data_IF_911873070121
#
_entry.id   IF_911873070121
#
_cell.length_a   1.000
_cell.length_b   1.000
_cell.length_c   1.000
_cell.angle_alpha   90.00
_cell.angle_beta   90.00
_cell.angle_gamma   90.00
#
_symmetry.space_group_name_H-M   'P 1'
#
loop_
_entity.id
_entity.type
_entity.pdbx_description
1 polymer ?
#
# COMPACT_ATOMS: atom_id res chain seq x y z
N UNK A 1 12.12 -4.69 26.12
CA UNK A 1 11.80 -3.87 27.04
C UNK A 1 12.66 -2.77 27.06
N UNK A 2 12.94 -1.31 27.27
CA UNK A 2 13.30 0.00 27.33
C UNK A 2 14.23 0.44 26.41
N UNK A 3 13.48 0.53 25.32
CA UNK A 3 14.30 1.31 23.78
C UNK A 3 13.45 2.47 24.14
N UNK A 4 14.68 3.39 23.50
CA UNK A 4 14.21 4.67 23.36
C UNK A 4 13.29 4.68 22.02
N UNK A 5 12.04 5.54 21.98
CA UNK A 5 11.17 5.53 20.69
C UNK A 5 11.67 6.85 20.30
N UNK A 6 11.47 7.31 19.13
CA UNK A 6 11.20 6.14 17.61
C UNK A 6 12.45 5.49 17.45
N UNK A 7 12.24 3.99 17.38
CA UNK A 7 13.13 3.28 17.01
C UNK A 7 13.19 3.14 15.51
N UNK A 8 14.45 3.17 14.67
CA UNK A 8 14.87 3.47 13.43
C UNK A 8 15.66 1.95 12.76
N UNK A 9 15.20 0.97 12.51
CA UNK A 9 15.97 0.00 12.23
C UNK A 9 16.09 -0.43 10.89
N UNK A 10 16.92 -1.56 10.33
CA UNK A 10 17.07 -1.57 9.61
C UNK A 10 17.56 -2.82 9.25
N UNK A 11 17.43 -3.95 8.32
CA UNK A 11 17.80 -5.36 8.19
C UNK A 11 18.27 -5.71 6.65
N UNK A 12 18.96 -7.35 6.53
CA UNK A 12 19.04 -7.67 5.00
C UNK A 12 19.15 -8.81 5.46
N UNK A 13 18.32 -9.69 5.16
CA UNK A 13 18.60 -11.24 5.65
C UNK A 13 17.41 -11.81 4.85
N UNK A 14 17.40 -13.29 4.66
CA UNK A 14 16.69 -14.05 3.84
C UNK A 14 15.43 -14.07 5.16
N UNK A 15 14.25 -13.86 3.89
CA UNK A 15 12.92 -13.71 4.39
C UNK A 15 11.80 -15.36 3.84
N UNK A 16 11.14 -15.99 4.39
CA UNK A 16 10.28 -16.89 4.03
C UNK A 16 9.03 -16.58 3.81
N UNK A 17 8.45 -16.83 2.79
CA UNK A 17 7.19 -16.41 2.08
C UNK A 17 6.78 -17.91 1.55
N UNK A 18 5.00 -18.25 2.21
CA UNK A 18 4.37 -19.34 1.85
C UNK A 18 3.68 -19.15 0.74
N UNK A 19 4.57 -19.52 -0.60
CA UNK A 19 3.87 -19.42 -2.13
C UNK A 19 3.08 -20.97 -2.49
N UNK A 20 2.33 -20.20 -3.51
CA UNK A 20 1.49 -21.56 -3.91
C UNK A 20 2.91 -22.48 -4.89
N UNK A 21 2.08 -23.59 -5.07
CA UNK A 21 3.06 -24.70 -5.42
C UNK A 21 2.97 -24.42 -7.15
N UNK A 22 3.86 -24.58 -7.95
CA UNK A 22 3.84 -24.37 -9.26
C UNK A 22 3.92 -23.42 -9.69
N UNK A 23 4.58 -21.91 -9.14
CA UNK A 23 4.58 -20.44 -9.36
C UNK A 23 5.88 -19.95 -9.67
N UNK A 24 6.76 -20.93 -9.86
CA UNK A 24 8.13 -20.81 -10.02
C UNK A 24 8.96 -19.67 -9.31
N UNK A 25 8.10 -19.15 -7.85
CA UNK A 25 9.10 -18.52 -7.15
C UNK A 25 9.78 -18.98 -6.11
N UNK A 26 10.71 -18.68 -5.39
CA UNK A 26 11.53 -19.03 -3.94
C UNK A 26 10.52 -18.85 -2.82
N UNK A 27 10.82 -19.92 -1.76
CA UNK A 27 10.08 -19.90 -0.74
C UNK A 27 10.84 -18.86 -0.25
N UNK A 28 12.33 -18.61 -0.13
CA UNK A 28 13.48 -18.00 0.69
C UNK A 28 13.30 -16.76 -0.21
N UNK A 29 13.62 -15.76 -0.04
CA UNK A 29 13.75 -14.43 -0.93
C UNK A 29 14.80 -13.72 0.35
N UNK A 30 15.88 -13.24 -0.10
CA UNK A 30 16.69 -12.46 0.59
C UNK A 30 15.78 -10.75 0.49
N UNK A 31 15.58 -10.02 0.99
CA UNK A 31 15.09 -8.84 1.65
C UNK A 31 15.71 -8.06 2.16
N UNK A 32 16.01 -7.19 1.99
CA UNK A 32 16.51 -5.73 2.38
C UNK A 32 15.36 -4.75 3.05
N UNK A 33 15.16 -3.87 4.62
CA UNK A 33 14.41 -3.35 4.74
C UNK A 33 14.70 -2.43 5.69
N UNK A 34 13.66 -1.40 5.94
CA UNK A 34 13.88 -0.64 7.33
C UNK A 34 12.41 -0.35 7.92
N UNK A 35 12.35 -0.23 8.70
CA UNK A 35 11.51 -0.17 10.35
C UNK A 35 11.28 0.88 10.68
N UNK A 36 10.65 1.92 11.06
CA UNK A 36 10.11 3.39 12.01
C UNK A 36 9.19 2.86 12.82
N UNK A 37 9.54 2.16 14.38
CA UNK A 37 8.80 1.99 15.58
C UNK A 37 8.47 3.17 16.42
N UNK A 38 7.29 3.21 16.32
CA UNK A 38 6.88 4.44 17.60
C UNK A 38 7.26 5.68 16.66
N UNK A 39 6.31 6.64 17.13
CA UNK A 39 6.86 8.21 16.82
C UNK A 39 5.63 9.27 17.13
N UNK A 40 5.42 10.16 17.83
CA UNK A 40 4.26 11.12 18.47
C UNK A 40 3.65 10.75 16.97
N UNK A 41 4.10 11.84 15.53
CA UNK A 41 3.64 12.17 14.89
C UNK A 41 3.80 11.42 13.31
N UNK A 42 2.18 10.54 13.15
CA UNK A 42 2.41 9.54 11.99
C UNK A 42 2.85 10.06 10.75
N UNK A 43 1.96 10.68 10.02
CA UNK A 43 2.80 11.98 9.06
C UNK A 43 3.95 12.22 8.37
N UNK A 44 4.65 12.47 9.68
CA UNK A 44 6.02 12.52 9.60
C UNK A 44 7.11 11.36 9.60
N UNK A 45 6.54 10.22 10.16
CA UNK A 45 7.15 8.71 9.71
C UNK A 45 7.23 8.38 8.83
N UNK A 46 5.49 8.47 7.92
CA UNK A 46 5.04 7.78 6.83
C UNK A 46 5.94 8.58 6.10
N UNK A 47 6.46 10.02 6.10
CA UNK A 47 7.21 10.86 5.21
C UNK A 47 8.28 9.86 4.85
N UNK A 48 9.06 9.89 6.39
CA UNK A 48 10.31 9.79 6.22
C UNK A 48 10.77 8.38 5.60
N UNK A 49 9.87 7.37 5.71
CA UNK A 49 9.81 6.07 4.91
C UNK A 49 9.74 5.86 3.35
N UNK A 50 8.83 6.72 3.20
CA UNK A 50 8.43 7.02 1.81
C UNK A 50 9.61 7.59 1.25
N UNK A 51 10.23 8.95 1.99
CA UNK A 51 11.55 9.62 1.23
C UNK A 51 12.74 8.35 0.90
N UNK A 52 12.38 7.64 1.79
CA UNK A 52 13.91 6.79 2.03
C UNK A 52 13.33 5.28 1.09
N UNK A 53 12.16 5.05 0.68
CA UNK A 53 11.75 4.35 -0.27
C UNK A 53 11.85 5.19 -1.49
N UNK A 54 11.92 6.03 -1.88
CA UNK A 54 12.55 6.67 -3.37
C UNK A 54 13.96 6.88 -3.46
N UNK A 55 14.89 6.86 -2.31
CA UNK A 55 15.94 7.56 -2.60
C UNK A 55 16.37 5.84 -2.93
N UNK A 56 16.42 4.80 -2.01
CA UNK A 56 16.51 3.23 -2.58
C UNK A 56 16.26 2.92 -3.78
N UNK A 57 14.66 3.39 -4.13
CA UNK A 57 14.78 3.16 -5.82
C UNK A 57 15.72 3.73 -6.69
N UNK A 58 15.72 5.02 -6.62
CA UNK A 58 16.97 5.92 -7.77
C UNK A 58 17.75 5.85 -7.52
N UNK A 59 18.33 4.77 -6.32
CA UNK A 59 19.97 4.43 -6.05
C UNK A 59 20.35 3.76 -7.33
N UNK A 60 19.38 2.70 -7.79
CA UNK A 60 19.38 1.75 -8.63
C UNK A 60 18.96 2.22 -9.97
N UNK A 61 17.90 3.06 -10.58
CA UNK A 61 17.47 3.44 -11.64
C UNK A 61 17.02 4.78 -11.21
N UNK A 62 18.07 5.89 -11.61
CA UNK A 62 17.63 7.15 -10.89
C UNK A 62 16.26 7.60 -12.16
N UNK A 63 16.23 7.03 -13.65
CA UNK A 63 15.04 7.33 -14.57
C UNK A 63 14.23 6.65 -14.58
N UNK A 64 13.80 5.24 -14.11
CA UNK A 64 13.41 4.77 -14.59
C UNK A 64 12.52 4.00 -13.69
N UNK A 65 12.05 4.34 -12.37
CA UNK A 65 11.58 4.11 -11.12
C UNK A 65 10.35 4.46 -11.12
N UNK A 66 8.98 3.89 -10.37
CA UNK A 66 8.01 4.27 -10.10
C UNK A 66 7.70 3.45 -8.57
N UNK A 67 6.95 4.73 -7.94
CA UNK A 67 6.44 4.43 -6.51
C UNK A 67 4.71 4.58 -6.66
N UNK A 68 4.30 3.79 -6.58
CA UNK A 68 2.71 3.73 -6.26
C UNK A 68 2.29 3.77 -4.76
N UNK A 69 1.19 4.88 -4.60
CA UNK A 69 1.28 5.03 -2.95
C UNK A 69 -0.62 4.81 -2.80
N UNK A 70 -0.98 4.59 -2.22
CA UNK A 70 -2.66 4.03 -1.71
C UNK A 70 -2.61 4.09 0.17
N UNK A 71 -3.89 4.23 0.25
CA UNK A 71 -4.22 4.11 1.56
C UNK A 71 -5.63 2.40 1.74
N UNK A 72 -4.79 1.53 2.95
CA UNK A 72 -6.14 0.50 3.07
C UNK A 72 -7.24 1.11 3.46
N UNK A 73 -7.28 2.17 4.62
CA UNK A 73 -8.22 2.48 4.98
C UNK A 73 -9.92 3.45 4.07
N UNK A 74 -9.08 3.23 2.81
CA UNK A 74 -9.78 3.89 1.54
C UNK A 74 -11.07 2.70 1.42
N UNK A 75 -10.37 1.37 1.03
CA UNK A 75 -10.90 0.25 0.65
C UNK A 75 -12.00 -0.35 1.89
N UNK A 76 -10.87 -0.19 2.83
CA UNK A 76 -12.10 -0.59 4.44
C UNK A 76 -12.93 0.22 4.84
N UNK A 77 -12.98 1.41 4.47
CA UNK A 77 -13.91 2.25 4.78
C UNK A 77 -15.78 2.14 3.86
N UNK A 78 -15.07 1.71 2.84
CA UNK A 78 -16.45 1.36 1.93
C UNK A 78 -16.61 0.16 2.02
N UNK A 79 -15.98 -0.56 2.07
CA UNK A 79 -16.47 -2.07 2.16
C UNK A 79 -17.21 -2.26 3.68
N UNK A 80 -16.80 -1.29 4.62
CA UNK A 80 -17.50 -2.03 5.91
C UNK A 80 -19.01 -1.39 5.75
N UNK A 81 -19.17 -0.46 4.97
CA UNK A 81 -20.95 0.26 4.70
C UNK A 81 -21.86 -0.49 4.26
N UNK A 82 -21.38 -1.52 3.62
CA UNK A 82 -22.06 -2.65 3.07
C UNK A 82 -22.29 -3.53 3.98
N UNK A 83 -23.79 -4.11 4.10
CA UNK A 83 -24.80 -4.63 4.78
C UNK A 83 -24.85 -5.86 4.02
N UNK A 84 -23.36 -6.85 4.20
CA UNK A 84 -23.26 -7.72 3.98
C UNK A 84 -22.16 -8.57 4.91
N UNK A 85 -21.91 -9.96 5.22
CA UNK A 85 -20.97 -10.47 5.97
C UNK A 85 -19.46 -10.28 5.65
N UNK A 86 -18.42 -10.87 6.38
CA UNK A 86 -17.35 -10.87 6.25
C UNK A 86 -16.68 -11.75 5.08
N UNK A 87 -17.06 -13.29 4.72
CA UNK A 87 -16.98 -13.63 3.74
C UNK A 87 -17.20 -12.74 2.63
N UNK A 88 -18.40 -12.15 2.44
CA UNK A 88 -18.21 -11.03 1.03
C UNK A 88 -17.19 -10.62 1.17
N UNK A 89 -17.13 -9.67 2.47
CA UNK A 89 -16.02 -8.27 2.61
C UNK A 89 -14.99 -9.05 1.50
N UNK A 90 -14.74 -9.90 2.25
CA UNK A 90 -13.04 -10.83 2.26
C UNK A 90 -13.14 -11.07 0.48
N UNK A 91 -14.00 -11.75 -0.34
CA UNK A 91 -14.46 -12.15 -1.52
C UNK A 91 -13.69 -10.77 -2.35
N UNK A 92 -14.86 -9.96 -1.96
CA UNK A 92 -14.63 -8.75 -2.68
C UNK A 92 -12.80 -8.09 -2.91
N UNK A 93 -12.36 -8.08 -1.40
CA UNK A 93 -10.94 -7.64 -1.39
C UNK A 93 -10.28 -8.77 -2.30
N UNK A 94 -10.17 -10.17 -2.02
CA UNK A 94 -9.38 -11.44 -3.25
C UNK A 94 -9.68 -10.53 -4.69
N UNK A 95 -11.09 -10.28 -5.10
CA UNK A 95 -11.06 -10.34 -6.66
C UNK A 95 -10.48 -8.80 -7.07
N UNK A 96 -10.74 -7.92 -5.99
CA UNK A 96 -9.65 -6.75 -6.68
C UNK A 96 -8.45 -6.92 -6.70
N UNK A 97 -8.00 -7.96 -5.69
CA UNK A 97 -6.62 -8.31 -5.37
C UNK A 97 -6.11 -8.94 -6.83
N UNK A 98 -6.81 -9.66 -6.67
CA UNK A 98 -6.72 -10.83 -8.52
C UNK A 98 -6.74 -9.90 -9.22
N UNK A 99 -7.25 -8.68 -9.39
CA UNK A 99 -7.69 -7.81 -10.52
C UNK A 99 -8.68 -8.71 -11.25
N UNK A 100 -9.58 -9.36 -11.09
CA UNK A 100 -10.38 -10.73 -11.32
C UNK A 100 -11.67 -9.29 -11.17
N UNK A 101 -11.80 -8.19 -12.11
CA UNK A 101 -13.23 -6.91 -12.33
C UNK A 101 -14.55 -7.93 -12.99
N UNK A 102 -14.36 -8.72 -13.98
CA UNK A 102 -15.86 -9.29 -14.53
C UNK A 102 -16.62 -9.86 -13.47
N UNK A 103 -15.85 -10.66 -12.23
CA UNK A 103 -16.45 -11.74 -10.80
C UNK A 103 -16.91 -10.37 -9.73
N UNK A 104 -15.79 -9.57 -9.75
CA UNK A 104 -16.11 -8.38 -8.90
C UNK A 104 -17.68 -7.51 -9.05
N UNK A 105 -17.27 -7.43 -10.58
CA UNK A 105 -19.13 -7.02 -10.68
C UNK A 105 -20.15 -8.06 -10.52
N UNK A 106 -19.96 -9.14 -10.98
CA UNK A 106 -21.15 -10.16 -10.69
C UNK A 106 -21.23 -9.96 -9.13
N UNK A 107 -20.65 -9.93 -8.57
CA UNK A 107 -20.86 -9.74 -6.62
C UNK A 107 -21.11 -8.56 -6.00
N UNK A 108 -20.96 -7.58 -6.82
CA UNK A 108 -21.54 -6.22 -6.01
C UNK A 108 -22.99 -5.94 -6.75
N UNK A 109 -23.55 -6.71 -8.15
CA UNK A 109 -24.68 -6.72 -8.67
C UNK A 109 -25.84 -7.36 -7.81
N UNK A 110 -25.13 -8.77 -7.01
CA UNK A 110 -26.25 -9.40 -5.90
C UNK A 110 -26.19 -8.82 -4.79
N UNK A 111 -24.88 -7.86 -4.29
CA UNK A 111 -25.26 -6.77 -3.42
C UNK A 111 -25.75 -5.67 -3.31
N UNK A 112 -26.29 -5.15 -4.76
CA UNK A 112 -27.21 -4.13 -5.32
C UNK A 112 -26.32 -3.10 -5.24
N UNK A 113 -26.73 -1.87 -6.50
CA UNK A 113 -26.88 -0.85 -7.00
C UNK A 113 -26.49 0.26 -5.68
N UNK A 114 -26.03 0.76 -4.89
CA UNK A 114 -26.05 2.11 -4.59
C UNK A 114 -24.48 2.49 -4.75
N UNK A 115 -24.11 4.23 -4.33
CA UNK A 115 -23.10 5.13 -4.21
C UNK A 115 -21.70 4.46 -4.07
N UNK A 116 -21.44 2.92 -2.54
CA UNK A 116 -20.81 2.09 -2.19
C UNK A 116 -20.28 1.49 -3.22
N UNK A 117 -21.18 0.90 -3.44
CA UNK A 117 -20.74 -0.78 -4.84
C UNK A 117 -20.35 0.09 -6.06
N UNK A 118 -20.91 1.11 -6.29
CA UNK A 118 -20.29 1.85 -7.83
C UNK A 118 -18.83 2.70 -7.53
N UNK A 119 -18.76 3.05 -6.32
CA UNK A 119 -17.37 3.31 -5.43
C UNK A 119 -16.38 2.13 -5.85
N UNK A 120 -16.76 0.98 -5.45
CA UNK A 120 -15.84 -0.39 -5.65
C UNK A 120 -15.98 -0.94 -7.31
N UNK A 121 -16.72 -0.56 -7.97
CA UNK A 121 -16.97 -1.24 -9.12
C UNK A 121 -15.76 0.08 -9.96
N UNK A 122 -15.62 1.36 -9.41
CA UNK A 122 -14.93 2.66 -10.03
C UNK A 122 -13.61 2.27 -9.57
N UNK A 123 -12.95 1.51 -8.28
CA UNK A 123 -11.49 1.44 -7.71
C UNK A 123 -10.64 0.88 -8.57
N UNK A 124 -10.91 0.59 -9.38
CA UNK A 124 -9.84 -0.14 -10.60
C UNK A 124 -9.13 0.78 -11.43
N UNK A 125 -10.21 1.83 -11.55
CA UNK A 125 -9.63 3.11 -12.14
C UNK A 125 -8.86 4.08 -11.82
N UNK A 126 -9.29 4.07 -10.17
CA UNK A 126 -8.73 5.30 -9.15
C UNK A 126 -6.94 5.17 -8.93
N UNK A 127 -6.06 5.44 -10.33
CA UNK A 127 -5.32 4.87 -10.35
C UNK A 127 -4.43 6.19 -11.68
N UNK A 128 -3.68 6.34 -10.81
CA UNK A 128 -2.80 8.01 -12.03
C UNK A 128 -2.18 8.78 -11.01
N UNK A 129 -2.32 9.99 -11.08
CA UNK A 129 -1.68 11.35 -10.78
C UNK A 129 -2.61 12.01 -9.54
N UNK A 130 -1.97 13.40 -9.54
CA UNK A 130 -2.84 14.19 -8.66
C UNK A 130 -4.44 14.29 -8.52
N UNK A 131 -4.98 13.67 -10.08
CA UNK A 131 -6.20 14.32 -10.56
C UNK A 131 -6.87 12.77 -10.20
N UNK A 132 -6.71 12.16 -9.27
CA UNK A 132 -7.28 10.52 -8.91
C UNK A 132 -7.93 10.98 -7.60
N UNK A 133 -7.31 12.23 -7.24
CA UNK A 133 -8.00 12.79 -5.47
C UNK A 133 -9.46 13.24 -5.82
N UNK A 134 -9.49 14.15 -7.05
CA UNK A 134 -10.39 14.98 -7.36
C UNK A 134 -12.30 14.05 -7.99
N UNK A 135 -11.19 12.59 -9.31
CA UNK A 135 -11.85 11.74 -9.23
C UNK A 135 -12.65 10.80 -8.36
N UNK A 136 -11.80 10.41 -7.11
CA UNK A 136 -12.14 9.52 -6.06
C UNK A 136 -13.13 10.31 -5.39
N UNK A 137 -12.99 11.82 -4.76
CA UNK A 137 -14.02 12.33 -4.20
C UNK A 137 -15.13 12.91 -4.82
N UNK A 138 -15.21 12.60 -6.17
CA UNK A 138 -16.58 12.87 -7.20
C UNK A 138 -17.44 11.63 -6.80
N UNK A 139 -16.62 10.61 -6.91
CA UNK A 139 -17.72 9.10 -6.72
C UNK A 139 -18.38 8.87 -5.68
N UNK A 140 -17.31 9.08 -4.42
CA UNK A 140 -17.77 8.83 -3.35
C UNK A 140 -17.32 9.87 -1.83
N UNK A 141 -17.64 10.35 -1.44
CA UNK A 141 -17.27 10.73 0.21
C UNK A 141 -17.93 11.06 1.71
N UNK A 142 -17.20 10.74 2.35
CA UNK A 142 -17.82 10.76 3.67
C UNK A 142 -16.83 11.24 4.60
N UNK A 143 -16.82 11.74 5.82
CA UNK A 143 -15.54 12.35 6.73
C UNK A 143 -14.64 11.45 6.89
N UNK A 144 -14.23 10.11 6.74
CA UNK A 144 -13.44 9.60 6.84
C UNK A 144 -12.77 9.42 5.61
N UNK A 145 -13.40 9.11 4.33
CA UNK A 145 -12.82 9.25 3.07
C UNK A 145 -12.28 10.16 2.70
N UNK A 146 -13.18 11.44 3.15
CA UNK A 146 -12.29 12.79 3.34
C UNK A 146 -11.02 13.01 3.72
N UNK A 147 -10.77 12.49 4.81
CA UNK A 147 -9.56 12.44 5.84
C UNK A 147 -8.72 11.77 4.92
N UNK A 148 -8.73 10.80 4.35
CA UNK A 148 -7.75 9.86 4.02
C UNK A 148 -7.37 10.04 2.84
N UNK A 149 -7.82 11.10 1.51
CA UNK A 149 -7.59 11.51 0.28
C UNK A 149 -6.72 12.70 0.74
N UNK A 150 -7.06 13.56 1.65
CA UNK A 150 -6.40 14.73 2.28
C UNK A 150 -5.15 14.30 2.31
N UNK A 151 -5.03 13.39 3.52
CA UNK A 151 -3.64 12.82 4.08
C UNK A 151 -2.67 12.00 2.53
N UNK A 152 -3.33 11.39 2.12
CA UNK A 152 -2.29 10.69 1.01
C UNK A 152 -2.29 11.86 -0.12
N UNK A 153 -3.14 12.93 -0.26
CA UNK A 153 -3.04 13.90 -1.41
C UNK A 153 -1.51 14.90 -0.48
N UNK A 154 -1.46 15.12 0.55
CA UNK A 154 -0.03 16.11 1.37
C UNK A 154 0.82 15.18 1.03
N UNK A 155 0.78 14.13 0.98
CA UNK A 155 2.05 12.95 0.84
C UNK A 155 2.50 12.89 -0.94
N UNK A 156 1.72 12.45 -1.69
CA UNK A 156 1.95 12.94 -3.12
C UNK A 156 2.63 14.28 -3.15
N UNK A 157 1.76 15.25 -2.63
CA UNK A 157 2.37 16.71 -2.98
C UNK A 157 3.59 16.85 -3.10
N UNK A 158 4.30 16.62 -1.45
CA UNK A 158 5.19 16.22 -0.99
C UNK A 158 6.24 15.88 -1.28
N UNK A 159 6.18 14.43 -1.73
CA UNK A 159 7.20 13.46 -2.42
C UNK A 159 7.60 14.05 -4.09
N UNK A 160 6.48 15.17 -4.81
CA UNK A 160 6.57 15.09 -6.37
C UNK A 160 7.40 16.62 -5.78
N UNK A 161 7.29 17.38 -5.01
CA UNK A 161 8.12 18.54 -4.68
C UNK A 161 9.47 18.49 -4.45
N UNK A 162 9.95 17.45 -4.02
CA UNK A 162 11.39 16.86 -4.26
C UNK A 162 11.86 16.75 -5.37
N UNK A 163 11.11 17.09 -6.03
CA UNK A 163 12.02 16.39 -7.58
C UNK A 163 11.42 15.15 -8.40
N UNK A 164 10.31 14.43 -7.48
CA UNK A 164 9.76 13.13 -7.78
C UNK A 164 8.59 13.15 -8.66
N UNK A 165 8.13 13.92 -9.24
CA UNK A 165 6.92 14.78 -9.98
C UNK A 165 6.99 13.47 -11.52
N UNK A 166 6.20 13.04 -11.81
CA UNK A 166 6.35 11.97 -12.93
C UNK A 166 6.81 10.40 -12.58
N UNK A 167 7.46 10.41 -10.78
CA UNK A 167 7.40 9.24 -10.36
C UNK A 167 6.68 8.28 -9.54
N UNK A 168 6.16 9.43 -8.56
CA UNK A 168 5.18 8.95 -7.89
C UNK A 168 3.51 9.26 -8.60
N UNK A 169 3.27 8.21 -8.29
CA UNK A 169 1.51 7.89 -8.65
C UNK A 169 0.70 7.37 -7.61
N UNK A 170 -0.72 7.14 -7.51
CA UNK A 170 -1.76 7.31 -6.66
C UNK A 170 -2.72 5.88 -6.97
N UNK A 171 -2.35 4.78 -6.52
CA UNK A 171 -3.53 3.78 -6.66
C UNK A 171 -4.53 3.17 -5.05
N UNK A 172 -5.58 3.51 -5.68
CA UNK A 172 -6.27 3.70 -4.56
C UNK A 172 -7.52 2.43 -4.36
N UNK A 173 -6.65 1.11 -5.66
CA UNK A 173 -7.16 -0.05 -5.85
C UNK A 173 -6.37 -1.26 -5.05
N UNK A 174 -5.12 -0.15 -4.13
CA UNK A 174 -3.87 -1.38 -3.42
C UNK A 174 -5.19 -1.52 -2.43
N UNK A 175 -5.59 -3.00 -2.69
CA UNK A 175 -5.84 -4.05 -1.74
C UNK A 175 -4.69 -4.71 -1.32
N UNK A 176 -4.58 -4.65 0.24
CA UNK A 176 -3.22 -5.59 0.71
C UNK A 176 -3.79 -7.00 1.33
N UNK A 177 -2.98 -7.99 0.86
CA UNK A 177 -3.39 -9.38 1.34
C UNK A 177 -3.20 -9.58 2.92
N UNK A 178 -2.39 -8.61 3.56
CA UNK A 178 -1.58 -8.50 4.55
C UNK A 178 -2.39 -7.89 5.57
N UNK A 179 -3.21 -8.38 6.19
CA UNK A 179 -4.65 -7.74 7.28
C UNK A 179 -4.15 -6.65 8.36
N UNK A 180 -2.73 -6.86 8.54
CA UNK A 180 -1.94 -6.00 9.20
C UNK A 180 -2.10 -4.25 9.05
N UNK A 181 -1.81 -4.46 7.78
CA UNK A 181 -1.72 -2.59 7.70
C UNK A 181 -3.28 -1.48 7.79
N UNK A 182 -2.59 -0.98 7.84
CA UNK A 182 -3.45 0.04 9.04
C UNK A 182 -3.79 1.44 8.18
N UNK A 183 -2.73 2.40 7.11
CA UNK A 183 -2.90 3.40 7.10
C UNK A 183 -2.45 3.33 5.15
N UNK A 184 -1.41 4.21 5.17
CA UNK A 184 -0.51 4.08 3.55
C UNK A 184 -0.22 2.65 3.75
N UNK A 185 -0.61 2.62 2.45
CA UNK A 185 0.58 0.94 1.58
C UNK A 185 1.34 2.25 0.38
N UNK A 186 2.68 1.10 -0.02
CA UNK A 186 2.81 1.55 -1.04
C UNK A 186 4.13 -0.11 -1.86
N UNK A 187 4.17 0.37 -3.00
CA UNK A 187 4.94 -0.19 -4.20
C UNK A 187 5.90 0.09 -4.72
N UNK A 188 7.57 -0.48 -4.58
CA UNK A 188 8.16 0.24 -5.82
C UNK A 188 8.21 -0.37 -6.74
N UNK A 189 8.88 0.06 -8.01
CA UNK A 189 8.96 -0.75 -9.43
C UNK A 189 9.99 -0.49 -10.38
N UNK A 190 11.14 -0.86 -10.65
CA UNK A 190 12.11 -0.35 -11.32
C UNK A 190 11.59 -0.77 -13.09
N UNK A 191 11.73 -0.69 -13.88
CA UNK A 191 11.32 -0.44 -15.32
C UNK A 191 11.68 -1.66 -15.87
N UNK A 192 12.27 -2.14 -16.10
CA UNK A 192 13.11 -3.55 -16.25
C UNK A 192 12.68 -4.95 -15.46
N UNK A 193 12.03 -4.29 -14.32
CA UNK A 193 11.24 -5.60 -13.30
C UNK A 193 10.01 -5.51 -13.34
N UNK A 194 9.35 -6.76 -14.31
CA UNK A 194 7.97 -6.84 -14.25
C UNK A 194 6.88 -6.85 -13.00
N UNK A 195 7.80 -7.32 -11.95
CA UNK A 195 6.75 -7.41 -10.63
C UNK A 195 7.82 -5.94 -9.58
N UNK A 196 6.83 -5.69 -8.73
CA UNK A 196 7.24 -4.67 -7.41
C UNK A 196 8.62 -5.19 -6.87
N UNK A 197 9.66 -4.89 -7.03
CA UNK A 197 11.37 -4.99 -6.20
C UNK A 197 11.02 -4.20 -4.69
N UNK A 198 9.98 -3.53 -4.27
CA UNK A 198 9.46 -3.03 -3.00
C UNK A 198 8.26 -2.84 -1.96
N UNK A 199 7.96 -3.14 -1.33
CA UNK A 199 6.67 -3.09 -0.70
C UNK A 199 6.78 -2.91 0.26
N UNK A 200 5.84 -1.71 0.91
CA UNK A 200 5.75 -1.70 2.56
C UNK A 200 4.59 -1.13 3.09
N UNK A 201 4.17 -0.33 3.70
CA UNK A 201 3.01 0.27 4.05
C UNK A 201 3.03 0.30 5.98
N UNK A 202 2.21 1.42 6.74
CA UNK A 202 1.98 1.60 8.18
C UNK A 202 0.74 0.36 8.72
N UNK A 203 1.16 0.24 9.80
CA UNK A 203 0.66 -1.11 10.27
C UNK A 203 0.63 -0.64 12.36
N UNK A 204 -0.13 -0.17 12.41
CA UNK A 204 0.33 0.63 14.34
C UNK A 204 -0.26 -0.44 14.94
N UNK A 205 -0.92 -1.69 14.39
CA UNK A 205 -1.81 -2.43 15.62
C UNK A 205 -0.94 -4.48 15.63
N UNK A 206 0.57 -4.51 14.76
CA UNK A 206 0.87 -5.28 14.42
C UNK A 206 1.93 -5.71 15.99
N UNK A 207 2.33 -4.46 16.40
CA UNK A 207 3.16 -4.67 17.74
C UNK A 207 1.97 -4.57 19.00
N UNK A 208 0.81 -4.58 19.13
CA UNK A 208 -0.01 -4.66 20.40
C UNK A 208 -0.27 -6.06 20.35
N UNK A 209 0.00 -7.62 19.29
CA UNK A 209 -0.25 -8.72 19.21
C UNK A 209 1.02 -9.01 20.33
N UNK A 210 2.25 -8.26 19.98
CA UNK A 210 3.54 -8.94 21.27
C UNK A 210 3.53 -8.16 22.30
N UNK A 211 2.12 -7.12 22.91
CA UNK A 211 2.85 -6.65 24.02
C UNK A 211 3.05 -5.17 24.04
N UNK A 212 2.89 -4.64 22.78
CA UNK A 212 3.74 -2.95 22.60
C UNK A 212 2.82 -2.43 21.40
N UNK A 213 1.54 -1.62 22.20
CA UNK A 213 0.90 -1.00 21.47
C UNK A 213 1.67 0.51 21.03
N UNK A 214 2.46 0.10 19.35
CA UNK A 214 3.24 1.40 19.18
C UNK A 214 2.74 1.22 17.64
N UNK A 215 2.99 2.54 17.20
CA UNK A 215 2.71 2.56 15.48
C UNK A 215 3.94 2.35 14.84
N UNK A 216 3.72 1.60 13.56
CA UNK A 216 5.03 1.57 12.83
C UNK A 216 4.50 1.70 11.49
N UNK A 217 5.95 2.25 10.81
CA UNK A 217 5.66 2.16 9.34
C UNK A 217 7.44 1.73 9.08
N UNK A 218 7.54 0.80 7.80
CA UNK A 218 8.43 0.57 7.18
C UNK A 218 8.28 -0.75 6.22
N UNK A 219 9.24 -1.06 5.05
CA UNK A 219 9.37 -1.23 3.70
C UNK A 219 10.58 -2.49 3.62
N UNK A 220 9.79 -3.65 2.67
CA UNK A 220 10.85 -4.55 2.54
C UNK A 220 11.33 -4.65 0.91
N UNK A 221 12.54 -4.62 0.62
CA UNK A 221 12.92 -4.66 -1.09
C UNK A 221 13.78 -5.94 -1.21
N UNK A 222 13.47 -6.62 -2.03
CA UNK A 222 13.55 -7.71 -2.42
C UNK A 222 14.94 -7.53 -3.49
N UNK A 223 15.85 -8.21 -2.71
CA UNK A 223 17.15 -8.00 -3.52
C UNK A 223 17.65 -8.84 -4.71
N UNK A 224 17.40 -10.18 -4.74
CA UNK A 224 16.99 -10.81 -6.17
C UNK A 224 16.75 -10.07 -7.41
N UNK A 225 15.71 -9.29 -6.98
CA UNK A 225 14.98 -9.18 -8.18
C UNK A 225 15.60 -7.62 -8.35
N UNK A 226 16.55 -6.76 -7.17
CA UNK A 226 17.43 -5.65 -8.39
C UNK A 226 18.37 -6.03 -8.49
N UNK A 227 18.97 -7.10 -7.99
CA UNK A 227 20.55 -8.07 -8.93
C UNK A 227 20.03 -8.56 -10.28
N UNK A 228 18.79 -8.78 -11.00
CA UNK A 228 18.60 -9.12 -12.13
C UNK A 228 18.24 -7.73 -13.00
N UNK A 229 18.64 -6.73 -12.86
CA UNK A 229 19.14 -5.15 -13.70
C UNK A 229 20.57 -5.00 -13.33
N UNK A 230 21.80 -5.61 -12.72
CA UNK A 230 22.79 -5.33 -12.80
C UNK A 230 23.44 -6.45 -13.82
#
# INVERSE_FOLDING_TARGET
>A
KGAKLPLRLYYNQSIFENNSLLKGRSDEVVQAGIELIGGENSKRADYEVLCTAVEALSSFDKENFRLEIGHIGYFKELVAQLDVDDAVREEIRLLISAKNYPALNDILDEVGDNQVTNALRQLPRLFGGVEVFDKAADIYTDDKITGILYNLKEVYTRLSSLGYEGKISVDLGIVSHADYYTGIVFKGYLSEVGQSVLKGGRYDRLLAEFGNDCPAVGFGMGIERVLMLL
#
